data_IF_616510352741
#
_entry.id   IF_616510352741
#
_cell.length_a   1.000
_cell.length_b   1.000
_cell.length_c   1.000
_cell.angle_alpha   90.00
_cell.angle_beta   90.00
_cell.angle_gamma   90.00
#
_symmetry.space_group_name_H-M   'P 1'
#
loop_
_entity.id
_entity.type
_entity.pdbx_description
1 polymer ?
#
# COMPACT_ATOMS: atom_id res chain seq x y z
N UNK A 1 31.57 25.32 10.00
CA UNK A 1 30.37 25.43 10.50
C UNK A 1 30.56 24.55 11.96
N UNK A 2 29.26 25.31 12.84
CA UNK A 2 29.42 24.42 14.32
C UNK A 2 28.31 23.99 14.00
N UNK A 3 28.30 22.55 14.00
CA UNK A 3 26.96 21.79 14.20
C UNK A 3 27.45 21.10 15.73
N UNK A 4 25.89 21.44 16.24
CA UNK A 4 25.50 20.92 17.67
C UNK A 4 25.38 19.39 17.70
N UNK A 5 25.84 18.31 17.73
CA UNK A 5 25.01 17.11 18.30
C UNK A 5 24.68 16.90 18.62
N UNK A 6 23.64 16.56 18.65
CA UNK A 6 22.23 16.41 19.68
C UNK A 6 21.91 14.63 19.66
N UNK A 7 22.56 13.82 20.46
CA UNK A 7 22.14 12.29 20.43
C UNK A 7 21.27 12.29 21.00
N UNK A 8 20.56 12.91 22.33
CA UNK A 8 19.59 13.07 23.15
C UNK A 8 18.14 12.89 22.73
N UNK A 9 17.86 13.33 21.91
CA UNK A 9 16.77 13.70 20.97
C UNK A 9 15.72 12.72 20.87
N UNK A 10 16.08 11.17 20.88
CA UNK A 10 15.63 10.09 20.65
C UNK A 10 14.45 9.38 22.16
N UNK A 11 15.36 10.66 22.89
CA UNK A 11 14.57 10.02 24.35
C UNK A 11 13.11 11.79 24.50
N UNK A 12 13.48 12.35 23.81
CA UNK A 12 12.77 14.06 24.23
C UNK A 12 11.59 13.34 23.59
N UNK A 13 10.34 14.11 24.20
CA UNK A 13 9.10 13.53 23.58
C UNK A 13 9.10 14.31 22.20
N UNK A 14 7.99 13.58 21.37
CA UNK A 14 8.00 14.34 19.74
C UNK A 14 6.44 15.18 19.55
N UNK A 15 6.63 15.52 18.34
CA UNK A 15 5.69 17.07 18.60
C UNK A 15 4.29 16.31 18.92
N UNK A 16 3.80 15.63 19.02
CA UNK A 16 2.50 15.45 19.24
C UNK A 16 2.50 15.04 20.74
N UNK A 17 3.57 15.16 21.71
CA UNK A 17 3.92 15.08 23.32
C UNK A 17 2.98 13.52 23.83
N UNK A 18 2.77 12.77 23.06
CA UNK A 18 2.43 11.14 23.04
C UNK A 18 3.98 10.31 23.49
N UNK A 19 4.88 10.44 21.79
CA UNK A 19 5.54 9.13 21.99
C UNK A 19 6.87 10.29 22.05
N UNK A 20 7.91 9.52 22.57
CA UNK A 20 10.19 10.05 22.15
C UNK A 20 9.96 9.67 20.79
N UNK A 21 10.87 10.64 20.60
CA UNK A 21 11.31 10.22 19.28
C UNK A 21 11.54 9.25 18.68
N UNK A 22 12.20 7.97 19.58
CA UNK A 22 12.57 6.95 19.47
C UNK A 22 11.32 6.34 19.12
N UNK A 23 10.25 6.43 19.78
CA UNK A 23 9.16 5.31 20.33
C UNK A 23 8.11 5.88 18.78
N UNK A 24 8.10 6.52 18.15
CA UNK A 24 7.81 7.38 17.30
C UNK A 24 8.31 6.48 15.91
N UNK A 25 9.79 6.67 15.75
CA UNK A 25 10.09 5.75 15.08
C UNK A 25 10.14 4.71 14.71
N UNK A 26 10.25 4.06 16.11
CA UNK A 26 9.99 2.18 16.41
C UNK A 26 8.52 2.05 15.50
N UNK A 27 7.45 2.71 16.14
CA UNK A 27 6.23 2.45 15.62
C UNK A 27 6.08 2.59 14.14
N UNK A 28 6.42 4.24 13.46
CA UNK A 28 6.79 3.93 12.15
C UNK A 28 7.18 2.47 11.69
N UNK A 29 8.12 1.88 11.93
CA UNK A 29 9.33 1.05 11.67
C UNK A 29 8.33 -0.43 11.49
N UNK A 30 7.42 -0.78 12.72
CA UNK A 30 6.33 -1.52 12.67
C UNK A 30 5.37 -1.64 12.27
N UNK A 31 4.76 -0.53 11.45
CA UNK A 31 3.89 -0.77 10.49
C UNK A 31 4.11 -0.48 9.23
N UNK A 32 5.50 -0.33 8.93
CA UNK A 32 6.32 -0.30 7.51
C UNK A 32 6.24 -2.03 7.27
N UNK A 33 6.92 -2.56 8.49
CA UNK A 33 7.51 -4.00 8.51
C UNK A 33 6.00 -4.81 8.48
N UNK A 34 4.80 -4.51 9.24
CA UNK A 34 3.81 -4.92 9.00
C UNK A 34 2.97 -4.90 7.58
N UNK A 35 2.72 -3.88 6.96
CA UNK A 35 2.16 -3.33 5.66
C UNK A 35 3.38 -4.26 4.56
N UNK A 36 4.33 -4.43 4.68
CA UNK A 36 5.62 -4.88 3.72
C UNK A 36 5.35 -6.14 3.70
N UNK A 37 5.17 -7.27 5.02
CA UNK A 37 5.13 -8.19 5.16
C UNK A 37 3.39 -9.16 4.78
N UNK A 38 2.44 -8.18 4.80
CA UNK A 38 1.29 -8.38 4.52
C UNK A 38 0.40 -8.48 3.01
N UNK A 39 1.41 -7.13 2.29
CA UNK A 39 1.24 -7.08 1.07
C UNK A 39 2.00 -7.79 -0.17
N UNK A 40 3.36 -8.47 0.76
CA UNK A 40 3.92 -9.48 0.31
C UNK A 40 3.43 -11.31 0.47
N UNK A 41 2.81 -11.43 1.33
CA UNK A 41 1.90 -12.33 1.58
C UNK A 41 0.92 -12.54 0.74
N UNK A 42 0.33 -11.50 0.32
CA UNK A 42 -0.52 -11.25 -0.42
C UNK A 42 -0.40 -11.37 -1.93
N UNK A 43 0.63 -10.86 -2.54
CA UNK A 43 1.27 -10.81 -4.07
C UNK A 43 2.15 -12.22 -3.91
N UNK A 44 2.10 -12.83 -3.16
CA UNK A 44 2.94 -14.12 -3.10
C UNK A 44 2.00 -15.05 -3.59
N UNK A 45 0.91 -14.96 -2.81
CA UNK A 45 -0.61 -15.45 -3.09
C UNK A 45 -0.86 -15.71 -4.79
N UNK A 46 -1.45 -14.58 -4.78
CA UNK A 46 -2.06 -14.34 -6.16
C UNK A 46 -1.11 -14.10 -7.23
N UNK A 47 -0.04 -14.25 -7.06
CA UNK A 47 1.59 -14.14 -8.03
C UNK A 47 0.99 -15.14 -8.68
N UNK A 48 1.56 -16.41 -7.54
CA UNK A 48 1.74 -17.81 -7.85
C UNK A 48 0.10 -18.21 -8.67
N UNK A 49 -1.00 -18.03 -7.58
CA UNK A 49 -2.10 -18.73 -8.35
C UNK A 49 -2.22 -18.07 -10.35
N UNK A 50 -1.79 -16.78 -10.20
CA UNK A 50 -1.92 -16.21 -11.42
C UNK A 50 -0.77 -16.58 -12.63
N UNK A 51 0.42 -17.06 -12.17
CA UNK A 51 1.78 -17.37 -13.06
C UNK A 51 1.24 -19.10 -13.32
N UNK A 52 0.31 -19.25 -12.50
CA UNK A 52 0.50 -21.25 -12.58
C UNK A 52 -0.79 -20.94 -13.52
N UNK A 53 -1.93 -20.41 -13.56
CA UNK A 53 -2.97 -20.02 -14.28
C UNK A 53 -2.52 -19.79 -15.90
N UNK A 54 -1.33 -18.65 -16.05
CA UNK A 54 -0.60 -18.55 -17.46
C UNK A 54 -0.20 -19.95 -18.12
N UNK A 55 0.45 -20.80 -17.54
CA UNK A 55 0.88 -22.29 -18.11
C UNK A 55 -0.21 -23.14 -18.27
N UNK A 56 -1.57 -23.03 -18.32
CA UNK A 56 -2.71 -23.72 -18.24
C UNK A 56 -2.68 -24.24 -19.67
N UNK A 57 -3.14 -25.48 -19.85
CA UNK A 57 -3.26 -25.42 -21.89
C UNK A 57 -4.81 -24.89 -21.76
N UNK A 58 -5.80 -24.44 -20.88
CA UNK A 58 -6.62 -23.47 -21.65
C UNK A 58 -6.36 -21.97 -22.46
N UNK A 59 -6.45 -21.85 -23.23
CA UNK A 59 -6.39 -20.44 -23.89
C UNK A 59 -7.11 -19.56 -23.05
N UNK A 60 -8.40 -19.31 -22.30
CA UNK A 60 -8.72 -18.41 -21.70
C UNK A 60 -8.19 -17.81 -20.53
N UNK A 61 -8.09 -18.69 -19.59
CA UNK A 61 -7.34 -19.20 -18.86
C UNK A 61 -5.48 -18.16 -18.86
N UNK A 62 -5.36 -18.54 -19.58
CA UNK A 62 -4.04 -18.13 -19.67
C UNK A 62 -4.01 -16.21 -20.37
N UNK A 63 -4.86 -16.31 -21.18
CA UNK A 63 -5.25 -14.80 -21.95
C UNK A 63 -5.57 -14.07 -20.82
N UNK A 64 -6.54 -14.54 -19.69
CA UNK A 64 -6.84 -13.88 -18.56
C UNK A 64 -5.53 -13.53 -17.28
N UNK A 65 -4.77 -14.47 -17.30
CA UNK A 65 -3.65 -14.02 -16.50
C UNK A 65 -2.66 -13.40 -17.08
N UNK A 66 -3.04 -13.46 -18.47
CA UNK A 66 -1.65 -11.70 -18.90
C UNK A 66 -2.27 -10.87 -19.28
N UNK A 67 -3.73 -11.20 -19.24
CA UNK A 67 -4.22 -9.34 -18.73
C UNK A 67 -4.08 -8.81 -17.93
N UNK A 68 -4.46 -9.88 -16.54
CA UNK A 68 -3.92 -9.74 -15.63
C UNK A 68 -2.81 -8.98 -15.37
N UNK A 69 -1.32 -9.54 -15.39
CA UNK A 69 -0.01 -8.70 -15.29
C UNK A 69 0.04 -8.04 -16.08
N UNK A 70 -0.47 -8.20 -17.04
CA UNK A 70 0.07 -6.69 -18.41
C UNK A 70 -0.68 -5.83 -17.54
N UNK A 71 -1.90 -5.60 -16.76
CA UNK A 71 -2.27 -4.01 -16.46
C UNK A 71 -1.68 -4.03 -15.21
N UNK A 72 -0.89 -4.97 -14.41
CA UNK A 72 -0.92 -4.22 -12.92
C UNK A 72 0.80 -3.75 -13.08
N UNK A 73 1.50 -4.84 -14.19
CA UNK A 73 3.01 -4.53 -14.26
C UNK A 73 3.41 -3.15 -15.23
N UNK A 74 2.28 -2.96 -15.99
CA UNK A 74 2.78 -1.89 -16.86
C UNK A 74 2.20 -0.38 -16.73
N UNK A 75 0.84 -0.55 -15.92
CA UNK A 75 0.31 0.81 -15.86
C UNK A 75 1.11 1.15 -13.97
N UNK A 76 2.23 2.50 -14.19
CA UNK A 76 2.17 3.45 -13.27
C UNK A 76 1.74 2.87 -11.83
N UNK A 77 2.30 2.60 -10.20
CA UNK A 77 1.48 3.04 -9.37
C UNK A 77 0.94 3.99 -8.99
N UNK A 78 1.55 5.28 -9.23
CA UNK A 78 0.77 6.70 -8.78
C UNK A 78 -0.33 6.28 -9.98
N UNK A 79 -0.20 6.21 -11.38
CA UNK A 79 -1.79 5.87 -11.72
C UNK A 79 -2.45 5.01 -11.08
N UNK A 80 -2.32 3.68 -10.59
CA UNK A 80 -3.31 2.95 -9.93
C UNK A 80 -3.83 3.67 -8.53
N UNK A 81 -3.02 4.57 -8.17
CA UNK A 81 -3.03 5.37 -6.62
C UNK A 81 -4.59 6.26 -6.67
N UNK A 82 -4.17 7.02 -8.19
CA UNK A 82 -5.45 7.93 -8.75
C UNK A 82 -6.74 7.46 -8.30
N UNK A 83 -6.66 6.35 -9.68
CA UNK A 83 -7.88 5.08 -9.98
C UNK A 83 -8.13 4.90 -8.85
N UNK A 84 -7.87 4.60 -7.94
CA UNK A 84 -8.19 4.12 -6.51
C UNK A 84 -8.76 4.91 -5.38
N UNK A 85 -8.53 6.29 -5.94
CA UNK A 85 -9.01 7.55 -4.67
C UNK A 85 -10.12 8.18 -5.71
N UNK A 86 -9.72 8.02 -6.78
CA UNK A 86 -10.77 9.53 -7.45
C UNK A 86 -11.82 8.70 -8.34
N UNK A 87 -11.60 7.51 -8.99
CA UNK A 87 -12.26 6.76 -10.26
C UNK A 87 -13.22 5.80 -9.58
N UNK A 88 -12.30 4.88 -8.40
CA UNK A 88 -13.21 4.10 -7.75
C UNK A 88 -14.88 4.21 -7.07
N UNK A 89 -14.41 5.21 -6.29
CA UNK A 89 -15.40 5.52 -5.81
C UNK A 89 -16.74 6.26 -6.29
N UNK A 90 -16.46 6.77 -7.86
CA UNK A 90 -17.80 7.28 -8.31
C UNK A 90 -18.24 6.04 -9.36
N UNK A 91 -17.78 4.85 -9.36
CA UNK A 91 -18.25 3.74 -10.48
C UNK A 91 -19.34 3.14 -9.44
N UNK A 92 -18.23 2.80 -8.12
CA UNK A 92 -19.38 1.84 -7.18
C UNK A 92 -20.72 2.21 -6.95
N UNK A 93 -21.18 1.66 -6.42
CA UNK A 93 -22.34 2.25 -5.41
C UNK A 93 -22.32 3.24 -4.52
N UNK A 94 -23.16 4.38 -4.85
CA UNK A 94 -23.50 5.28 -4.36
C UNK A 94 -23.02 5.17 -2.60
N UNK A 95 -23.66 4.53 -1.86
CA UNK A 95 -23.33 4.11 -0.93
C UNK A 95 -22.11 3.94 -0.20
N UNK A 96 -21.62 2.72 -0.88
CA UNK A 96 -20.17 2.15 -1.20
C UNK A 96 -19.10 3.34 -1.16
N UNK A 97 -19.33 4.52 -2.48
CA UNK A 97 -18.57 5.37 -2.56
C UNK A 97 -18.88 6.51 -1.89
N UNK A 98 -19.87 6.90 -1.42
CA UNK A 98 -19.29 7.49 0.20
C UNK A 98 -19.10 7.80 0.92
N UNK A 99 -18.84 5.98 1.14
CA UNK A 99 -17.87 5.81 2.64
C UNK A 99 -16.53 5.54 2.40
N UNK A 100 -16.33 4.87 1.01
CA UNK A 100 -14.89 5.26 0.62
C UNK A 100 -14.00 6.69 0.64
N UNK A 101 -15.06 7.25 0.33
CA UNK A 101 -14.74 9.39 0.43
C UNK A 101 -14.60 9.65 2.00
N UNK A 102 -15.18 8.77 3.10
CA UNK A 102 -15.58 9.40 4.22
C UNK A 102 -14.02 8.75 5.26
N UNK A 103 -13.50 7.72 4.79
CA UNK A 103 -12.48 7.10 5.53
C UNK A 103 -11.75 7.91 6.39
N UNK A 104 -11.94 7.86 7.74
CA UNK A 104 -10.46 8.85 8.34
C UNK A 104 -9.05 8.22 8.08
N UNK A 105 -8.48 9.56 8.12
CA UNK A 105 -6.73 9.55 7.65
C UNK A 105 -6.36 8.49 6.39
N UNK A 106 -7.31 8.81 5.19
CA UNK A 106 -7.18 8.55 4.06
C UNK A 106 -6.06 9.21 3.39
N UNK A 107 -5.24 8.10 3.84
CA UNK A 107 -3.48 8.58 3.85
C UNK A 107 -3.10 8.69 2.26
N UNK A 108 -3.53 10.23 1.61
CA UNK A 108 -3.18 10.58 0.51
C UNK A 108 -3.60 12.42 0.31
#
# INVERSE_FOLDING_TARGET
MKYNWNWGIFFDLSPNGVNTYLGTLMFGMVWTLATALLAWTIALVLGSIIGVLRTAPNVWLARFANGWVELFRNIPLLVQMFLWYFVLPEIVPSGFGTWLKQLPNASF
#
